data_IF_986634837113
#
_entry.id   IF_986634837113
#
_cell.length_a   1.000
_cell.length_b   1.000
_cell.length_c   1.000
_cell.angle_alpha   90.00
_cell.angle_beta   90.00
_cell.angle_gamma   90.00
#
_symmetry.space_group_name_H-M   'P 1'
#
loop_
_entity.id
_entity.type
_entity.pdbx_description
1 polymer ?
#
# COMPACT_ATOMS: atom_id res chain seq x y z
N UNK A 1 -24.97 -24.08 21.18
CA UNK A 1 -25.50 -23.58 20.23
C UNK A 1 -25.24 -22.47 20.10
N UNK A 2 -23.76 -21.45 18.77
CA UNK A 2 -22.42 -22.58 18.31
C UNK A 2 -21.61 -21.20 17.70
N UNK A 3 -20.79 -21.57 18.34
CA UNK A 3 -19.87 -20.39 17.67
C UNK A 3 -19.01 -19.91 16.05
N UNK A 4 -20.16 -18.89 15.48
CA UNK A 4 -19.31 -18.61 13.98
C UNK A 4 -17.93 -18.79 14.38
N UNK A 5 -17.18 -19.41 14.13
CA UNK A 5 -15.60 -19.55 13.50
C UNK A 5 -15.76 -18.75 12.00
N UNK A 6 -15.30 -17.96 11.42
CA UNK A 6 -15.22 -17.38 10.32
C UNK A 6 -13.56 -17.62 10.22
N UNK A 7 -13.95 -18.47 9.36
CA UNK A 7 -12.45 -19.75 8.73
C UNK A 7 -12.11 -18.79 6.88
N UNK A 8 -10.98 -17.67 7.31
CA UNK A 8 -10.43 -17.40 5.92
C UNK A 8 -9.25 -18.70 5.22
N UNK A 9 -9.88 -19.89 5.04
CA UNK A 9 -9.15 -20.61 4.63
C UNK A 9 -9.72 -21.14 3.23
N UNK A 10 -8.54 -21.17 2.26
CA UNK A 10 -9.13 -21.20 0.68
C UNK A 10 -9.61 -22.96 0.43
N UNK A 11 -9.82 -23.56 1.47
CA UNK A 11 -10.60 -24.98 1.46
C UNK A 11 -12.13 -24.66 0.99
N UNK A 12 -13.08 -23.70 1.51
CA UNK A 12 -14.47 -23.08 1.52
C UNK A 12 -14.38 -22.13 0.26
N UNK A 13 -13.03 -21.93 -0.29
CA UNK A 13 -13.86 -21.11 -1.73
C UNK A 13 -14.43 -21.94 -2.86
N UNK A 14 -15.84 -22.15 -2.07
CA UNK A 14 -16.68 -22.45 -2.69
C UNK A 14 -17.26 -21.12 -3.84
N UNK A 15 -17.13 -21.51 -4.53
CA UNK A 15 -17.64 -20.68 -6.27
C UNK A 15 -18.67 -19.69 -6.20
N UNK A 16 -19.23 -19.47 -4.89
CA UNK A 16 -20.28 -18.73 -4.40
C UNK A 16 -19.72 -16.71 -3.92
N UNK A 17 -18.26 -16.83 -4.92
CA UNK A 17 -18.25 -15.50 -4.80
C UNK A 17 -18.83 -14.64 -6.04
N UNK A 18 -19.04 -14.12 -5.68
CA UNK A 18 -19.81 -12.83 -6.45
C UNK A 18 -20.35 -13.50 -7.82
N UNK A 19 -22.05 -13.01 -7.86
CA UNK A 19 -22.58 -13.29 -8.94
C UNK A 19 -21.43 -11.43 -9.78
N UNK A 20 -20.95 -12.39 -10.65
CA UNK A 20 -20.21 -11.21 -11.55
C UNK A 20 -21.50 -10.37 -12.17
N UNK A 21 -21.69 -9.50 -12.30
CA UNK A 21 -22.75 -8.57 -12.33
C UNK A 21 -22.96 -9.13 -14.29
N UNK A 22 -23.71 -9.48 -14.84
CA UNK A 22 -23.88 -10.68 -16.17
C UNK A 22 -24.48 -9.05 -16.66
N UNK A 23 -22.93 -8.35 -17.68
CA UNK A 23 -23.11 -6.93 -17.90
C UNK A 23 -23.10 -7.69 -19.20
N UNK A 24 -24.15 -7.53 -20.01
CA UNK A 24 -24.72 -8.27 -21.34
C UNK A 24 -24.53 -7.15 -22.23
N UNK A 25 -23.88 -6.23 -22.64
CA UNK A 25 -23.09 -5.59 -23.52
C UNK A 25 -21.62 -5.08 -23.39
N UNK A 26 -20.63 -5.79 -24.39
CA UNK A 26 -19.37 -6.00 -24.76
C UNK A 26 -17.69 -6.53 -24.02
N UNK A 27 -18.44 -8.36 -23.73
CA UNK A 27 -17.57 -9.36 -23.60
C UNK A 27 -16.44 -9.07 -24.03
N UNK A 28 -16.38 -9.03 -25.39
CA UNK A 28 -15.18 -8.62 -26.94
C UNK A 28 -13.95 -7.43 -26.04
N UNK A 29 -14.97 -6.24 -25.61
CA UNK A 29 -13.89 -5.11 -25.24
C UNK A 29 -13.37 -5.56 -23.66
N UNK A 30 -14.07 -5.98 -23.15
CA UNK A 30 -13.36 -6.41 -21.78
C UNK A 30 -12.47 -7.41 -21.82
N UNK A 31 -12.53 -8.58 -22.82
CA UNK A 31 -11.53 -9.69 -23.23
C UNK A 31 -10.60 -8.76 -23.56
N UNK A 32 -10.79 -8.12 -24.42
CA UNK A 32 -9.44 -7.11 -25.62
C UNK A 32 -8.32 -6.31 -24.60
N UNK A 33 -9.18 -6.14 -23.47
CA UNK A 33 -8.29 -5.14 -22.28
C UNK A 33 -7.96 -5.94 -21.13
N UNK A 34 -7.81 -7.23 -20.82
CA UNK A 34 -7.85 -7.91 -19.59
C UNK A 34 -6.29 -8.74 -20.64
N UNK A 35 -6.55 -8.78 -22.20
CA UNK A 35 -5.50 -9.54 -23.45
C UNK A 35 -4.34 -8.23 -23.14
N UNK A 36 -4.57 -7.02 -23.25
CA UNK A 36 -3.84 -6.10 -23.23
C UNK A 36 -2.98 -5.84 -22.14
N UNK A 37 -3.63 -6.31 -20.96
CA UNK A 37 -3.03 -6.18 -19.56
C UNK A 37 -2.34 -6.80 -19.13
N UNK A 38 -2.59 -8.65 -19.80
CA UNK A 38 -1.68 -9.48 -19.89
C UNK A 38 -0.36 -9.46 -20.50
N UNK A 39 -0.94 -8.94 -21.60
CA UNK A 39 0.24 -8.66 -22.52
C UNK A 39 1.53 -7.55 -21.91
N UNK A 40 1.30 -6.56 -21.42
CA UNK A 40 2.10 -5.64 -20.92
C UNK A 40 2.73 -6.21 -19.36
N UNK A 41 1.45 -7.31 -18.50
CA UNK A 41 2.28 -8.11 -17.87
C UNK A 41 3.79 -8.79 -18.22
N UNK A 42 3.32 -9.49 -19.46
CA UNK A 42 4.37 -10.52 -19.87
C UNK A 42 5.47 -10.05 -20.44
N UNK A 43 5.47 -8.68 -20.80
CA UNK A 43 6.34 -7.62 -21.56
C UNK A 43 7.13 -7.58 -20.20
N UNK A 44 6.66 -7.05 -19.13
CA UNK A 44 7.53 -6.64 -18.22
C UNK A 44 7.97 -7.95 -17.16
N UNK A 45 7.47 -8.53 -17.21
CA UNK A 45 8.08 -10.13 -16.83
C UNK A 45 9.07 -10.60 -17.69
N UNK A 46 9.08 -11.07 -18.63
CA UNK A 46 10.38 -11.16 -19.45
C UNK A 46 11.31 -10.51 -19.39
N UNK A 47 11.45 -8.71 -19.14
CA UNK A 47 12.48 -8.50 -19.16
C UNK A 47 13.40 -8.41 -18.07
N UNK A 48 12.55 -8.23 -16.90
CA UNK A 48 12.73 -8.58 -15.29
C UNK A 48 13.61 -9.81 -15.69
N UNK A 49 12.78 -11.71 -16.05
CA UNK A 49 13.24 -12.90 -16.00
C UNK A 49 14.84 -12.89 -17.35
N UNK A 50 15.41 -11.94 -17.98
CA UNK A 50 16.41 -11.83 -18.30
C UNK A 50 17.23 -10.80 -18.25
N UNK A 51 17.11 -9.98 -17.48
CA UNK A 51 18.32 -8.85 -16.91
C UNK A 51 18.30 -9.17 -15.50
N UNK A 52 17.38 -9.52 -15.02
CA UNK A 52 17.43 -9.42 -13.25
C UNK A 52 16.33 -10.44 -12.44
N UNK A 53 16.14 -11.79 -12.93
CA UNK A 53 15.57 -13.14 -12.46
C UNK A 53 16.54 -12.88 -11.11
N UNK A 54 15.36 -13.50 -10.02
CA UNK A 54 15.92 -13.91 -8.17
C UNK A 54 16.47 -11.92 -8.40
N UNK A 55 16.68 -11.39 -8.44
CA UNK A 55 16.73 -10.01 -8.12
C UNK A 55 15.38 -8.78 -7.53
N UNK A 56 15.90 -7.99 -6.87
CA UNK A 56 15.01 -7.15 -6.48
C UNK A 56 14.24 -6.37 -7.35
N UNK A 57 14.78 -5.39 -8.18
CA UNK A 57 14.22 -4.77 -9.13
C UNK A 57 15.09 -4.71 -10.36
N UNK A 58 14.30 -5.05 -11.59
CA UNK A 58 15.27 -4.63 -12.61
C UNK A 58 15.28 -2.70 -12.96
N UNK A 59 16.53 -2.28 -13.23
CA UNK A 59 16.71 -0.91 -13.49
C UNK A 59 16.97 -1.18 -15.34
N UNK A 60 15.60 -0.73 -16.56
CA UNK A 60 15.20 -1.07 -17.24
C UNK A 60 15.83 -0.11 -18.33
N UNK A 61 16.34 0.76 -18.03
CA UNK A 61 17.05 1.48 -18.97
C UNK A 61 18.73 0.97 -19.33
N UNK A 62 19.59 0.39 -18.05
CA UNK A 62 20.77 0.44 -17.55
C UNK A 62 21.08 -1.37 -17.88
N UNK A 63 19.86 -2.19 -17.84
CA UNK A 63 19.28 -3.88 -17.94
C UNK A 63 20.57 -3.95 -16.73
N UNK A 64 20.84 -3.44 -15.64
CA UNK A 64 21.49 -3.66 -14.15
C UNK A 64 20.35 -4.00 -13.48
N UNK A 65 20.10 -4.44 -11.93
CA UNK A 65 19.74 -4.59 -10.91
C UNK A 65 20.14 -4.23 -9.76
N UNK A 66 18.91 -4.27 -8.38
CA UNK A 66 19.47 -4.10 -7.41
C UNK A 66 19.10 -5.51 -6.71
N UNK A 67 19.55 -6.10 -5.33
CA UNK A 67 19.12 -7.34 -5.10
C UNK A 67 19.26 -6.95 -3.10
N UNK A 68 18.15 -7.43 -2.70
CA UNK A 68 18.44 -8.07 -1.08
C UNK A 68 17.55 -9.84 -1.21
N UNK A 69 16.42 -9.92 -1.49
CA UNK A 69 15.44 -10.72 -1.16
C UNK A 69 14.99 -11.40 -2.69
N UNK A 70 14.88 -10.94 -3.69
CA UNK A 70 14.35 -11.26 -4.89
C UNK A 70 12.76 -10.68 -4.83
N UNK A 71 12.61 -9.30 -4.56
CA UNK A 71 11.23 -8.56 -4.29
C UNK A 71 10.59 -8.81 -5.46
N UNK A 72 11.00 -8.05 -6.64
CA UNK A 72 10.04 -8.34 -7.93
C UNK A 72 9.64 -9.12 -7.86
N UNK A 73 10.43 -10.63 -7.79
CA UNK A 73 10.08 -11.99 -8.35
C UNK A 73 8.67 -12.60 -7.21
N UNK A 74 8.66 -11.80 -5.87
CA UNK A 74 8.01 -12.14 -4.96
C UNK A 74 6.20 -11.56 -5.16
N UNK A 75 6.93 -10.10 -5.39
CA UNK A 75 5.86 -9.19 -5.29
C UNK A 75 4.91 -9.67 -6.34
N UNK A 76 5.43 -10.36 -7.77
CA UNK A 76 4.38 -10.48 -8.76
C UNK A 76 3.77 -12.32 -8.77
N UNK A 77 3.73 -13.43 -7.77
CA UNK A 77 3.48 -14.16 -7.51
C UNK A 77 1.97 -14.24 -7.28
N UNK A 78 1.12 -13.56 -7.12
CA UNK A 78 -0.02 -13.72 -7.10
C UNK A 78 -0.50 -12.88 -8.21
N UNK A 79 -0.11 -11.84 -8.76
CA UNK A 79 -0.48 -11.46 -10.31
C UNK A 79 0.10 -12.19 -10.92
N UNK A 80 0.58 -13.09 -11.46
CA UNK A 80 0.99 -14.17 -12.51
C UNK A 80 -0.33 -15.37 -12.08
N UNK A 81 -0.25 -15.63 -11.18
CA UNK A 81 -1.27 -16.62 -10.35
C UNK A 81 -2.68 -16.07 -11.27
N UNK A 82 -3.19 -15.17 -10.64
CA UNK A 82 -4.21 -14.25 -11.39
C UNK A 82 -4.73 -14.07 -12.57
N UNK A 83 -3.42 -13.80 -13.27
CA UNK A 83 -3.63 -13.43 -14.53
C UNK A 83 -3.45 -14.84 -15.97
N UNK A 84 -3.27 -16.15 -15.29
CA UNK A 84 -3.05 -17.36 -15.46
C UNK A 84 -2.01 -17.38 -16.24
N UNK A 85 -0.41 -16.97 -15.63
CA UNK A 85 0.83 -17.24 -16.11
C UNK A 85 1.34 -17.97 -15.17
N UNK A 86 1.01 -18.99 -14.96
CA UNK A 86 1.18 -20.67 -14.59
C UNK A 86 2.58 -21.19 -14.78
N UNK A 87 3.30 -20.98 -16.24
CA UNK A 87 4.48 -21.27 -16.09
C UNK A 87 5.48 -20.39 -15.85
N UNK A 88 5.61 -19.10 -15.72
CA UNK A 88 5.94 -18.36 -15.12
C UNK A 88 5.88 -18.49 -13.63
N UNK A 89 4.74 -18.47 -12.86
CA UNK A 89 4.50 -18.55 -11.36
C UNK A 89 5.29 -20.12 -10.67
N UNK A 90 5.05 -21.49 -11.81
CA UNK A 90 6.00 -22.52 -11.56
C UNK A 90 7.08 -22.11 -11.22
N UNK A 91 8.22 -21.38 -12.42
CA UNK A 91 9.20 -20.96 -12.37
C UNK A 91 9.91 -20.07 -11.19
N UNK A 92 9.08 -18.92 -10.98
CA UNK A 92 9.06 -18.17 -9.70
C UNK A 92 9.34 -19.05 -8.51
N UNK A 93 8.32 -19.70 -8.29
CA UNK A 93 8.19 -20.53 -7.19
C UNK A 93 9.41 -21.50 -7.09
N UNK A 94 9.90 -22.30 -7.98
CA UNK A 94 10.95 -23.02 -7.54
C UNK A 94 12.24 -22.50 -7.63
N UNK A 95 12.38 -21.07 -7.81
CA UNK A 95 13.16 -20.13 -7.47
C UNK A 95 13.38 -19.79 -5.85
N UNK A 96 12.27 -19.38 -5.73
CA UNK A 96 11.49 -18.94 -4.52
C UNK A 96 11.83 -19.76 -3.56
N UNK A 97 12.44 -21.19 -3.45
CA UNK A 97 12.47 -22.30 -2.51
C UNK A 97 13.88 -22.06 -1.54
N UNK A 98 14.94 -21.85 -2.89
CA UNK A 98 16.49 -21.52 -2.80
C UNK A 98 16.58 -19.96 -2.26
N UNK A 99 15.03 -19.45 -2.11
CA UNK A 99 15.73 -18.19 -1.41
C UNK A 99 15.76 -18.26 0.22
N UNK A 100 17.13 -17.61 0.67
CA UNK A 100 17.29 -17.87 2.61
C UNK A 100 17.11 -16.20 2.77
N UNK A 101 15.74 -16.38 3.50
CA UNK A 101 15.03 -14.80 4.11
C UNK A 101 16.08 -14.37 5.45
N UNK A 102 16.93 -15.70 6.10
CA UNK A 102 17.62 -15.25 7.53
C UNK A 102 19.21 -14.43 6.86
N UNK A 103 19.38 -14.22 5.61
CA UNK A 103 20.42 -13.26 5.19
C UNK A 103 20.43 -12.54 3.93
N UNK A 104 20.87 -11.15 4.17
CA UNK A 104 20.88 -10.11 3.32
C UNK A 104 21.99 -9.67 2.55
N UNK A 105 22.12 -8.72 1.54
CA UNK A 105 23.65 -8.11 1.17
C UNK A 105 23.91 -7.40 2.27
N UNK A 106 25.50 -7.21 2.64
CA UNK A 106 26.50 -6.91 3.54
C UNK A 106 26.23 -5.85 3.80
N UNK A 107 26.13 -5.06 5.10
CA UNK A 107 25.31 -3.70 5.46
C UNK A 107 24.05 -3.04 5.47
N UNK A 108 23.01 -3.98 4.89
CA UNK A 108 21.87 -3.42 4.44
C UNK A 108 20.92 -3.62 5.59
N UNK A 109 19.96 -2.35 5.57
CA UNK A 109 19.00 -2.07 6.44
C UNK A 109 17.58 -2.58 6.30
N UNK A 110 17.38 -3.61 6.78
CA UNK A 110 15.89 -4.28 6.00
C UNK A 110 14.58 -3.37 6.44
N UNK A 111 14.40 -2.54 5.98
CA UNK A 111 12.78 -1.94 6.25
C UNK A 111 11.58 -3.17 6.86
N UNK A 112 11.50 -2.96 8.23
CA UNK A 112 10.36 -3.85 8.40
C UNK A 112 8.96 -3.91 7.70
N UNK A 113 8.17 -2.49 7.48
CA UNK A 113 7.55 -2.47 6.74
C UNK A 113 7.02 -2.36 5.38
N UNK A 114 8.36 -2.42 4.26
CA UNK A 114 8.12 -2.19 3.21
C UNK A 114 8.33 -4.10 3.20
N UNK A 115 9.38 -4.74 3.90
CA UNK A 115 9.02 -6.06 3.98
C UNK A 115 7.78 -6.62 4.07
N UNK A 116 7.15 -6.12 4.73
CA UNK A 116 5.88 -6.80 5.86
C UNK A 116 5.12 -6.61 4.54
N UNK A 117 4.68 -5.71 4.02
CA UNK A 117 3.80 -5.52 2.60
C UNK A 117 4.08 -6.02 1.46
N UNK A 118 4.86 -6.16 1.24
CA UNK A 118 5.72 -6.65 -0.62
C UNK A 118 6.21 -7.82 -0.28
N UNK A 119 6.97 -8.20 0.85
CA UNK A 119 7.11 -9.24 1.02
C UNK A 119 6.35 -10.68 1.09
N UNK A 120 6.00 -10.33 2.64
CA UNK A 120 5.41 -11.25 3.59
C UNK A 120 4.16 -11.19 3.12
N UNK A 121 3.57 -10.21 2.56
CA UNK A 121 1.56 -9.66 2.06
C UNK A 121 1.97 -10.78 0.66
N UNK A 122 3.20 -10.47 -0.23
CA UNK A 122 3.11 -11.59 -1.85
C UNK A 122 2.86 -12.82 -1.45
N UNK A 123 3.75 -13.59 -0.67
CA UNK A 123 4.07 -14.58 -0.05
C UNK A 123 2.22 -15.04 0.21
N UNK A 124 2.08 -14.72 1.95
CA UNK A 124 0.37 -15.17 2.26
C UNK A 124 -0.39 -14.84 0.96
N UNK A 125 -0.47 -14.05 0.15
CA UNK A 125 -1.61 -13.63 -0.86
C UNK A 125 -1.25 -14.55 -2.04
N UNK A 126 -0.10 -15.18 -2.40
CA UNK A 126 0.41 -16.20 -3.11
C UNK A 126 -0.17 -17.70 -2.61
N UNK A 127 -0.14 -17.85 -1.45
CA UNK A 127 -0.38 -18.97 -0.36
C UNK A 127 -1.63 -19.09 -0.37
N UNK A 128 -2.58 -18.08 -0.35
CA UNK A 128 -3.96 -18.26 -0.68
C UNK A 128 -4.41 -18.62 -2.08
N UNK A 129 -4.42 -18.55 -2.62
CA UNK A 129 -4.69 -18.13 -3.98
C UNK A 129 -4.20 -19.65 -4.81
N UNK A 130 -2.95 -20.33 -4.64
CA UNK A 130 -2.42 -21.38 -5.23
C UNK A 130 -2.83 -22.52 -4.23
N UNK A 131 -2.10 -22.40 -3.05
CA UNK A 131 -2.64 -23.68 -2.08
C UNK A 131 -0.52 -24.37 -1.95
N UNK A 132 0.05 -23.70 -2.39
CA UNK A 132 1.46 -24.08 -2.37
C UNK A 132 2.11 -24.12 -1.26
N UNK A 133 2.47 -25.72 -0.65
CA UNK A 133 2.85 -25.20 0.95
C UNK A 133 4.30 -24.45 0.97
N UNK A 134 5.05 -24.60 -0.06
CA UNK A 134 6.72 -23.48 0.36
C UNK A 134 6.80 -22.71 0.53
N UNK A 135 5.07 -21.87 -0.08
CA UNK A 135 5.46 -20.53 -0.29
C UNK A 135 4.95 -20.02 1.24
N UNK A 136 3.91 -20.82 1.99
CA UNK A 136 3.62 -21.09 3.59
C UNK A 136 5.08 -21.30 4.47
N UNK A 137 5.66 -22.08 3.94
CA UNK A 137 6.93 -21.91 4.02
C UNK A 137 7.93 -20.43 4.65
N UNK A 138 7.94 -20.09 3.18
CA UNK A 138 8.83 -19.05 3.04
C UNK A 138 8.06 -17.77 3.41
N UNK A 139 6.73 -17.69 3.97
CA UNK A 139 6.05 -16.56 4.49
C UNK A 139 6.67 -16.64 6.49
N UNK A 140 6.58 -18.09 6.83
CA UNK A 140 6.65 -18.28 8.06
C UNK A 140 8.58 -17.70 7.94
N UNK A 141 9.35 -17.93 6.88
CA UNK A 141 10.99 -17.68 7.09
C UNK A 141 10.80 -16.15 7.19
N UNK A 142 10.23 -15.34 6.45
CA UNK A 142 10.06 -13.82 6.16
C UNK A 142 9.82 -13.11 8.03
N UNK A 143 8.38 -13.63 8.29
CA UNK A 143 7.93 -13.74 9.88
C UNK A 143 8.64 -13.92 10.64
N UNK A 144 9.39 -14.62 11.08
CA UNK A 144 10.32 -14.85 11.79
C UNK A 144 11.59 -14.48 11.77
N UNK A 145 12.38 -13.96 10.67
CA UNK A 145 13.25 -13.18 10.49
C UNK A 145 13.14 -11.28 11.05
N UNK A 146 12.08 -10.95 10.13
CA UNK A 146 11.29 -9.54 10.97
C UNK A 146 11.20 -9.43 12.52
N UNK A 147 10.75 -10.61 12.62
CA UNK A 147 9.92 -10.31 14.26
C UNK A 147 10.84 -10.32 15.54
N UNK A 148 11.77 -9.84 15.05
CA UNK A 148 12.95 -9.47 16.70
C UNK A 148 12.83 -7.52 16.41
N UNK A 149 12.50 -6.89 15.45
CA UNK A 149 11.92 -5.43 15.61
C UNK A 149 10.33 -5.78 16.47
N UNK A 150 9.83 -6.46 16.74
CA UNK A 150 8.60 -6.44 17.68
C UNK A 150 9.06 -6.46 19.00
N UNK A 151 10.46 -6.71 19.51
CA UNK A 151 10.76 -6.85 20.93
C UNK A 151 11.32 -5.46 22.03
N UNK A 152 10.96 -4.05 20.84
CA UNK A 152 11.02 -2.44 21.54
C UNK A 152 10.24 -2.28 22.56
N UNK A 153 10.91 -2.24 23.85
CA UNK A 153 9.94 -2.53 24.94
C UNK A 153 8.57 -1.32 25.55
N UNK A 154 8.69 0.01 24.31
CA UNK A 154 6.89 0.17 24.19
C UNK A 154 6.01 -0.34 24.12
N UNK A 155 6.33 -1.65 22.64
CA UNK A 155 5.11 -2.27 22.20
C UNK A 155 5.33 -1.72 20.86
N UNK A 156 5.88 -0.52 20.61
CA UNK A 156 6.31 0.04 19.27
C UNK A 156 7.18 -0.87 18.43
N UNK A 157 7.18 -1.67 17.20
CA UNK A 157 8.54 -2.23 16.98
C UNK A 157 9.40 -0.76 16.49
N UNK A 158 10.63 -1.49 16.25
CA UNK A 158 11.97 -1.00 15.60
C UNK A 158 11.77 -0.90 14.04
N UNK A 159 11.74 0.11 13.33
CA UNK A 159 11.16 0.28 11.54
C UNK A 159 12.28 -0.09 10.66
N UNK A 160 13.70 -0.70 11.16
CA UNK A 160 14.60 -1.71 9.98
C UNK A 160 15.18 -2.34 11.19
N UNK A 161 15.83 -3.20 10.48
CA UNK A 161 16.90 -4.47 10.97
C UNK A 161 17.71 -4.51 10.44
N UNK A 162 19.02 -5.53 11.04
CA UNK A 162 20.13 -5.51 9.84
C UNK A 162 19.94 -7.28 10.34
N UNK A 163 19.34 -7.93 9.34
CA UNK A 163 19.00 -9.68 9.11
C UNK A 163 20.23 -10.42 9.23
N UNK A 164 21.37 -9.88 9.01
CA UNK A 164 22.72 -10.94 9.01
C UNK A 164 22.99 -10.98 10.55
N UNK A 165 22.97 -9.73 11.21
CA UNK A 165 23.20 -10.06 12.97
C UNK A 165 22.12 -9.88 13.50
N UNK A 166 20.63 -10.02 13.27
CA UNK A 166 19.36 -10.05 13.71
C UNK A 166 19.35 -8.82 14.65
N UNK A 167 19.78 -7.61 14.38
CA UNK A 167 19.58 -6.53 14.86
C UNK A 167 18.75 -5.56 14.73
N UNK A 168 17.74 -5.19 15.25
CA UNK A 168 16.85 -4.56 15.08
C UNK A 168 17.46 -3.04 15.38
N UNK A 169 16.91 -1.89 14.68
CA UNK A 169 18.01 -0.33 14.22
C UNK A 169 16.93 0.06 15.12
N UNK A 170 16.98 1.17 15.77
CA UNK A 170 16.18 2.44 16.16
C UNK A 170 16.31 3.63 15.31
N UNK A 171 15.06 3.58 15.34
CA UNK A 171 14.64 5.43 13.86
C UNK A 171 13.24 5.80 14.13
N UNK A 172 13.35 6.65 13.98
CA UNK A 172 11.94 7.51 14.38
C UNK A 172 10.56 6.59 13.36
N UNK A 173 9.58 6.23 13.94
CA UNK A 173 8.84 5.87 12.88
C UNK A 173 7.19 6.50 12.54
N UNK A 174 7.08 6.57 11.01
CA UNK A 174 5.59 7.25 10.94
C UNK A 174 4.30 5.53 11.68
N UNK A 175 3.35 6.56 11.68
CA UNK A 175 2.01 5.45 11.85
C UNK A 175 1.73 4.58 10.70
N UNK A 176 1.83 5.45 9.87
CA UNK A 176 1.69 3.95 8.31
C UNK A 176 2.46 3.13 8.39
N UNK A 177 3.76 2.92 8.53
CA UNK A 177 4.95 1.54 9.20
C UNK A 177 4.77 0.93 9.98
N UNK A 178 3.72 1.51 11.04
CA UNK A 178 3.62 0.21 12.11
C UNK A 178 2.15 0.21 12.25
N UNK A 179 1.33 1.18 11.22
CA UNK A 179 -0.51 0.14 11.34
C UNK A 179 -0.47 -0.15 10.39
N UNK A 180 0.39 -0.43 9.42
CA UNK A 180 0.05 -1.28 8.41
C UNK A 180 1.35 -2.88 8.27
N UNK A 181 1.01 -3.45 9.67
CA UNK A 181 1.93 -4.56 9.55
C UNK A 181 0.21 -6.14 9.69
N UNK A 182 -0.56 -5.26 10.39
CA UNK A 182 -1.22 -5.95 11.13
C UNK A 182 -2.08 -7.28 10.21
N UNK A 183 -2.51 -7.06 9.00
CA UNK A 183 -3.23 -7.72 8.23
C UNK A 183 -2.41 -9.02 7.74
N UNK A 184 -0.78 -8.67 7.62
CA UNK A 184 -0.04 -9.93 7.06
C UNK A 184 0.25 -10.83 8.72
N UNK A 185 0.76 -10.43 9.38
CA UNK A 185 0.82 -10.95 10.93
C UNK A 185 -0.32 -11.35 11.56
N UNK A 186 -1.07 -11.13 11.30
CA UNK A 186 -2.31 -11.41 12.03
C UNK A 186 -2.89 -12.80 11.12
N UNK A 187 -2.80 -12.79 9.70
CA UNK A 187 -3.02 -13.82 8.44
C UNK A 187 -2.31 -15.16 8.82
N UNK A 188 -0.86 -14.83 9.00
CA UNK A 188 0.35 -15.61 9.58
C UNK A 188 0.06 -15.96 10.71
N UNK A 189 -0.33 -15.59 11.41
CA UNK A 189 -0.61 -15.91 13.04
C UNK A 189 -2.06 -16.86 12.38
N UNK A 190 -3.11 -16.85 11.63
CA UNK A 190 -4.06 -17.88 11.73
C UNK A 190 -3.79 -18.63 10.83
N UNK A 191 -2.68 -19.00 9.83
CA UNK A 191 -2.31 -20.12 9.24
C UNK A 191 -1.69 -20.93 9.97
N UNK A 192 -0.33 -20.42 11.12
CA UNK A 192 0.65 -20.81 11.34
C UNK A 192 0.61 -21.72 12.64
N UNK A 193 -0.89 -20.84 13.15
CA UNK A 193 -1.37 -21.27 14.34
C UNK A 193 -0.61 -21.01 15.77
N UNK A 194 0.89 -19.96 15.28
CA UNK A 194 1.53 -19.19 16.18
C UNK A 194 0.73 -17.72 16.63
N UNK A 195 0.06 -17.91 18.05
CA UNK A 195 -0.66 -16.40 18.21
C UNK A 195 0.29 -14.90 18.57
N UNK A 196 1.85 -15.42 18.11
CA UNK A 196 2.82 -14.58 19.21
C UNK A 196 2.59 -13.41 18.47
N UNK A 197 2.36 -13.15 16.95
CA UNK A 197 2.53 -12.76 15.57
C UNK A 197 1.26 -11.80 15.64
N UNK A 198 -0.32 -12.31 16.14
CA UNK A 198 -1.06 -11.55 16.46
C UNK A 198 -0.88 -10.82 17.60
N UNK A 199 -0.25 -11.49 18.76
CA UNK A 199 -0.55 -10.40 20.15
C UNK A 199 0.57 -9.63 20.07
N UNK A 200 1.72 -9.29 19.44
CA UNK A 200 2.95 -8.56 18.84
C UNK A 200 2.25 -7.36 18.02
N UNK A 201 1.21 -7.46 16.67
CA UNK A 201 0.85 -6.94 16.12
C UNK A 201 -0.38 -5.81 16.10
N UNK A 202 -1.70 -6.76 17.01
CA UNK A 202 -2.34 -6.11 17.45
C UNK A 202 -2.22 -5.54 19.14
N UNK A 203 -1.09 -5.32 19.90
CA UNK A 203 -0.59 -4.36 20.41
C UNK A 203 -0.59 -2.57 20.17
N UNK A 204 -0.09 -2.95 19.06
CA UNK A 204 0.08 -1.91 18.25
C UNK A 204 -0.76 -0.59 17.79
N UNK A 205 -1.86 -1.73 17.95
CA UNK A 205 -3.10 -0.74 17.38
C UNK A 205 -3.87 -0.51 18.88
N UNK A 206 -3.62 -1.26 19.74
CA UNK A 206 -4.13 -1.16 20.94
C UNK A 206 -3.51 0.03 21.52
N UNK A 207 -2.37 0.03 21.54
CA UNK A 207 -1.77 1.59 21.69
C UNK A 207 -2.34 2.78 20.80
N UNK A 208 -1.99 2.56 19.48
CA UNK A 208 -2.99 3.65 18.83
C UNK A 208 -4.20 4.21 19.83
N UNK A 209 -5.17 3.38 19.36
CA UNK A 209 -6.58 3.78 20.22
C UNK A 209 -6.65 4.51 20.94
N UNK A 210 -5.51 3.86 22.05
CA UNK A 210 -5.98 4.65 23.21
C UNK A 210 -4.92 5.94 23.31
N UNK A 211 -4.13 6.39 22.53
CA UNK A 211 -3.60 7.14 22.45
C UNK A 211 -4.44 8.88 22.07
N UNK A 212 -4.32 9.80 22.97
CA UNK A 212 -4.62 11.13 22.75
C UNK A 212 -4.37 11.75 21.90
N UNK A 213 -6.03 11.86 20.59
CA UNK A 213 -5.12 12.81 19.53
C UNK A 213 -5.98 13.76 19.71
N UNK A 214 -5.43 14.85 19.26
CA UNK A 214 -6.54 16.51 18.79
C UNK A 214 -7.64 16.69 18.65
N UNK A 215 -7.72 15.37 17.54
CA UNK A 215 -9.10 14.97 16.77
C UNK A 215 -9.60 13.86 16.98
N UNK A 216 -10.84 13.05 17.42
CA UNK A 216 -11.05 11.80 17.06
C UNK A 216 -10.54 11.20 16.22
N UNK A 217 -9.71 9.95 15.75
CA UNK A 217 -9.45 9.05 14.80
C UNK A 217 -8.59 9.56 13.64
N UNK A 218 -7.64 10.68 13.78
CA UNK A 218 -6.93 11.01 13.01
C UNK A 218 -5.46 11.17 14.03
N UNK A 219 -4.43 10.85 13.61
CA UNK A 219 -2.86 10.51 13.93
C UNK A 219 -2.03 10.83 13.28
N UNK A 220 -0.66 11.70 13.90
CA UNK A 220 0.33 12.77 13.87
C UNK A 220 0.85 11.77 12.81
N UNK A 221 1.80 12.17 11.81
CA UNK A 221 2.48 11.43 11.09
C UNK A 221 3.77 10.59 11.60
N UNK A 222 4.56 11.25 12.66
CA UNK A 222 5.64 10.44 13.56
C UNK A 222 5.05 9.61 14.96
N UNK A 223 5.28 9.01 15.70
CA UNK A 223 4.99 8.31 17.38
C UNK A 223 6.88 8.69 18.03
N UNK A 224 6.37 9.05 19.09
CA UNK A 224 7.18 9.21 20.06
C UNK A 224 7.47 7.73 21.00
N UNK A 225 8.20 6.74 20.17
CA UNK A 225 8.04 5.19 21.08
C UNK A 225 8.41 5.51 22.97
N UNK A 226 9.09 6.44 23.43
CA UNK A 226 9.55 6.73 24.01
C UNK A 226 8.87 7.21 25.16
N UNK A 227 8.50 8.24 24.74
CA UNK A 227 7.27 9.04 25.90
C UNK A 227 5.40 8.66 25.53
N UNK A 228 5.39 7.92 24.23
CA UNK A 228 4.08 7.37 23.92
C UNK A 228 3.21 8.78 23.50
N UNK A 229 3.79 9.76 23.44
CA UNK A 229 3.16 11.29 22.62
C UNK A 229 3.87 11.31 21.53
N UNK A 230 2.40 12.17 20.92
CA UNK A 230 2.66 13.01 19.61
C UNK A 230 4.13 13.46 19.43
N UNK A 231 5.19 12.97 18.96
CA UNK A 231 6.18 13.62 18.42
C UNK A 231 6.24 14.39 16.96
N UNK A 232 6.32 15.68 16.80
CA UNK A 232 5.73 16.61 15.65
C UNK A 232 4.13 16.73 15.78
N UNK A 233 4.10 17.96 15.92
CA UNK A 233 2.57 18.44 15.41
C UNK A 233 2.27 18.56 13.80
N UNK A 234 2.73 17.54 13.47
CA UNK A 234 2.45 16.93 11.98
C UNK A 234 0.94 16.22 12.15
N UNK A 235 0.70 17.17 11.29
CA UNK A 235 -1.22 16.84 11.22
C UNK A 235 -1.99 16.31 12.16
N UNK A 236 -3.47 16.58 12.62
CA UNK A 236 -4.41 16.31 12.49
C UNK A 236 -5.59 17.33 13.18
N UNK A 237 -6.24 17.65 11.80
CA UNK A 237 -7.56 17.59 11.96
C UNK A 237 -8.36 16.70 11.69
N UNK A 238 -9.65 16.15 11.87
CA UNK A 238 -10.44 15.05 11.72
C UNK A 238 -10.95 15.33 10.17
N UNK A 239 -10.67 13.53 9.55
CA UNK A 239 -11.35 13.64 8.28
C UNK A 239 -12.38 14.62 7.92
N UNK A 240 -13.38 14.34 8.32
CA UNK A 240 -14.91 14.76 7.98
C UNK A 240 -14.71 16.05 9.12
N UNK A 241 -14.60 17.62 7.51
CA UNK A 241 -14.82 18.57 7.94
C UNK A 241 -13.55 19.77 8.31
N UNK A 242 -12.59 19.03 8.23
CA UNK A 242 -11.17 19.74 8.41
C UNK A 242 -9.76 19.32 7.47
N UNK A 243 -10.13 18.30 6.82
CA UNK A 243 -9.20 17.57 5.81
C UNK A 243 -9.58 17.44 4.25
N UNK A 244 -10.85 17.70 4.01
CA UNK A 244 -11.95 17.65 2.45
C UNK A 244 -12.19 18.85 2.18
N UNK A 245 -11.83 19.07 1.10
CA UNK A 245 -11.80 20.52 0.81
C UNK A 245 -12.64 20.60 -1.10
N UNK A 246 -13.26 21.76 -1.14
CA UNK A 246 -13.59 21.72 -2.62
C UNK A 246 -12.66 22.90 -3.35
N UNK A 247 -12.47 22.92 -4.33
CA UNK A 247 -11.78 23.92 -4.70
C UNK A 247 -12.47 25.10 -5.62
N UNK A 248 -12.13 26.46 -5.21
CA UNK A 248 -13.35 27.51 -6.35
C UNK A 248 -12.90 27.80 -7.38
N UNK A 249 -11.60 27.11 -8.15
CA UNK A 249 -11.06 27.23 -9.67
C UNK A 249 -11.94 26.37 -10.49
N UNK A 250 -11.49 26.32 -11.59
CA UNK A 250 -11.38 25.24 -12.36
C UNK A 250 -12.25 24.80 -12.23
N UNK A 251 -12.60 22.81 -12.44
CA UNK A 251 -13.69 22.11 -12.37
C UNK A 251 -14.48 22.13 -11.03
N UNK A 252 -13.77 22.73 -10.11
CA UNK A 252 -14.36 22.99 -8.53
C UNK A 252 -13.93 21.22 -7.96
N UNK A 253 -13.32 20.75 -8.11
CA UNK A 253 -12.51 19.59 -7.64
C UNK A 253 -12.50 19.13 -6.14
N UNK A 254 -13.11 17.61 -5.59
CA UNK A 254 -13.06 17.43 -4.21
C UNK A 254 -11.76 17.15 -3.54
N UNK A 255 -10.72 17.35 -2.96
CA UNK A 255 -9.53 16.91 -2.32
C UNK A 255 -9.58 17.12 -1.06
N UNK A 256 -9.02 16.16 -0.75
CA UNK A 256 -8.12 15.53 0.58
C UNK A 256 -6.34 16.61 0.88
N UNK A 257 -6.55 17.57 1.81
CA UNK A 257 -5.19 18.40 2.00
C UNK A 257 -4.54 18.42 2.98
N UNK A 258 -3.31 18.10 3.15
CA UNK A 258 -2.15 18.38 4.07
C UNK A 258 -2.74 19.29 4.88
N UNK A 259 -2.19 19.29 6.12
CA UNK A 259 -2.49 19.89 7.18
C UNK A 259 -0.98 20.88 7.45
N UNK A 260 -1.13 21.82 7.88
CA UNK A 260 0.42 22.67 8.24
C UNK A 260 0.35 22.29 9.58
N UNK A 261 1.39 22.12 10.18
CA UNK A 261 2.26 21.84 11.51
C UNK A 261 1.62 22.16 12.83
N UNK A 262 2.02 23.42 12.43
CA UNK A 262 1.92 24.47 13.75
C UNK A 262 0.71 25.07 13.66
N UNK A 263 -0.02 25.28 12.38
CA UNK A 263 -1.30 26.15 12.48
C UNK A 263 -2.61 25.22 12.03
N UNK A 264 -2.42 23.91 12.14
CA UNK A 264 -3.25 22.83 12.06
C UNK A 264 -4.10 22.99 10.92
N UNK A 265 -3.89 24.10 9.74
CA UNK A 265 -4.80 24.52 8.79
C UNK A 265 -4.14 24.39 7.79
N UNK A 266 -5.42 23.74 6.57
CA UNK A 266 -4.96 22.93 4.98
C UNK A 266 -4.11 23.74 4.62
N UNK A 267 -3.16 23.15 3.68
CA UNK A 267 -2.17 24.25 3.16
C UNK A 267 -2.16 23.68 1.54
N UNK A 268 -3.11 23.15 1.06
CA UNK A 268 -3.65 22.50 -0.10
C UNK A 268 -2.61 21.81 -0.78
N UNK A 269 -1.40 20.98 -0.50
CA UNK A 269 -0.94 19.47 -0.83
C UNK A 269 -1.54 18.65 -0.63
N UNK A 270 -1.62 17.73 -2.45
CA UNK A 270 -2.27 15.91 -2.16
C UNK A 270 -1.10 15.54 -2.78
N UNK A 271 -0.59 14.61 -1.90
CA UNK A 271 0.01 13.99 -3.15
C UNK A 271 -0.84 12.68 -4.18
N UNK A 272 -0.10 12.20 -5.20
CA UNK A 272 -0.79 11.04 -5.69
C UNK A 272 -0.82 9.76 -4.85
N UNK A 273 -0.48 9.51 -3.42
CA UNK A 273 -0.41 8.66 -2.68
C UNK A 273 -1.99 9.19 -2.08
N UNK A 274 -2.50 9.90 -1.97
CA UNK A 274 -3.71 10.16 -1.52
C UNK A 274 -5.03 9.29 -2.33
N UNK A 275 -4.35 9.33 -3.17
CA UNK A 275 -5.60 8.65 -4.35
C UNK A 275 -6.38 6.94 -4.09
N UNK A 276 -5.50 6.53 -2.78
CA UNK A 276 -5.54 5.23 -2.16
C UNK A 276 -7.21 5.30 -1.23
N UNK A 277 -7.24 6.75 -1.19
CA UNK A 277 -8.09 6.36 0.19
C UNK A 277 -9.97 6.65 -0.60
N UNK A 278 -9.76 7.39 -2.05
CA UNK A 278 -11.76 7.06 -2.56
C UNK A 278 -11.73 5.26 -2.71
N UNK A 279 -11.04 4.38 -2.50
CA UNK A 279 -10.95 3.13 -2.86
C UNK A 279 -11.32 2.63 -1.02
N UNK A 280 -10.36 3.37 -0.20
CA UNK A 280 -11.29 3.10 0.88
C UNK A 280 -12.62 3.37 1.35
N UNK A 281 -12.62 4.60 1.29
CA UNK A 281 -14.10 5.01 1.43
C UNK A 281 -14.89 4.22 0.74
N UNK A 282 -14.94 3.62 -0.35
CA UNK A 282 -15.87 3.27 -1.34
C UNK A 282 -16.15 1.96 -0.72
N UNK A 283 -15.08 0.74 -0.23
CA UNK A 283 -14.99 -0.20 0.42
C UNK A 283 -15.92 -0.27 2.19
N UNK A 284 -15.29 1.08 2.95
CA UNK A 284 -16.01 1.05 4.15
C UNK A 284 -17.36 1.32 3.90
N UNK A 285 -17.82 2.57 2.67
CA UNK A 285 -19.02 2.74 2.67
C UNK A 285 -20.21 1.14 2.41
N UNK A 286 -19.46 0.48 1.68
CA UNK A 286 -19.80 -0.88 1.10
C UNK A 286 -20.29 -2.16 2.40
N UNK A 287 -19.05 -2.01 3.14
CA UNK A 287 -19.12 -3.26 4.68
C UNK A 287 -19.76 -2.47 5.46
N UNK A 288 -19.78 -1.23 5.97
CA UNK A 288 -20.40 -0.55 7.04
C UNK A 288 -21.81 0.11 6.96
N UNK A 289 -22.34 -0.06 5.34
CA UNK A 289 -23.77 0.56 5.43
C UNK A 289 -23.75 1.82 5.55
N UNK A 290 -22.53 2.63 4.84
CA UNK A 290 -22.43 4.26 4.84
C UNK A 290 -22.30 4.81 3.69
N UNK A 291 -23.98 4.71 3.06
CA UNK A 291 -23.28 5.68 1.50
C UNK A 291 -23.08 6.75 1.61
N UNK A 292 -23.28 7.55 2.34
CA UNK A 292 -22.52 9.76 2.06
C UNK A 292 -20.90 8.64 1.80
N UNK A 293 -20.41 7.60 2.25
CA UNK A 293 -18.90 7.50 2.30
C UNK A 293 -18.74 7.21 0.59
N UNK A 294 -19.54 6.86 -0.08
CA UNK A 294 -19.50 6.49 -1.74
C UNK A 294 -19.83 7.82 -1.98
N UNK A 295 -20.24 8.59 -1.78
CA UNK A 295 -20.30 9.47 -2.64
C UNK A 295 -19.33 10.52 -2.38
N UNK A 296 -18.87 10.90 -1.26
CA UNK A 296 -17.14 10.99 -1.18
C UNK A 296 -15.97 10.43 -1.94
N UNK A 297 -16.51 9.40 -1.98
CA UNK A 297 -15.59 8.69 -2.62
C UNK A 297 -15.18 8.92 -4.05
N UNK A 298 -16.29 9.27 -4.96
CA UNK A 298 -17.13 9.45 -6.31
C UNK A 298 -16.09 11.08 -6.41
N UNK A 299 -16.38 11.67 -5.82
CA UNK A 299 -15.75 13.13 -5.81
C UNK A 299 -14.55 13.25 -5.45
N UNK A 300 -13.76 12.79 -4.95
CA UNK A 300 -12.42 12.54 -4.46
C UNK A 300 -11.65 11.35 -5.73
N UNK A 301 -12.48 10.44 -6.12
CA UNK A 301 -12.09 9.67 -7.45
C UNK A 301 -12.22 10.73 -8.56
N UNK A 302 -12.83 11.54 -8.82
CA UNK A 302 -13.17 12.13 -10.08
C UNK A 302 -11.52 12.99 -10.33
N UNK A 303 -11.27 13.58 -8.57
CA UNK A 303 -10.02 14.55 -8.89
C UNK A 303 -8.99 13.66 -9.03
N UNK A 304 -8.46 12.52 -8.20
CA UNK A 304 -7.40 11.61 -8.88
C UNK A 304 -7.34 11.36 -10.26
N UNK A 305 -8.79 11.15 -10.73
CA UNK A 305 -8.87 11.02 -12.53
C UNK A 305 -8.49 12.16 -13.38
N UNK A 306 -8.83 13.53 -12.60
CA UNK A 306 -8.05 14.69 -13.60
C UNK A 306 -6.61 14.99 -13.28
N UNK A 307 -6.50 14.42 -12.32
CA UNK A 307 -4.85 14.46 -12.20
C UNK A 307 -4.14 13.46 -13.60
N UNK A 308 -4.71 12.53 -14.01
CA UNK A 308 -3.86 11.85 -15.20
C UNK A 308 -4.81 12.52 -16.48
N UNK A 309 -6.36 13.12 -16.85
CA UNK A 309 -6.72 13.04 -17.84
C UNK A 309 -6.68 14.53 -18.22
N UNK A 310 -5.83 15.58 -17.69
CA UNK A 310 -5.59 16.87 -18.03
C UNK A 310 -4.03 16.79 -18.08
N UNK A 311 -3.07 15.62 -17.61
CA UNK A 311 -1.66 15.76 -18.03
C UNK A 311 -1.79 15.71 -19.82
N UNK A 312 -0.66 16.07 -20.20
CA UNK A 312 -0.16 15.71 -21.78
C UNK A 312 0.30 14.35 -22.02
N UNK A 313 0.67 13.43 -21.37
CA UNK A 313 0.60 12.35 -20.94
C UNK A 313 -0.23 10.91 -20.60
N UNK A 314 -1.42 11.70 -20.40
CA UNK A 314 -2.05 11.06 -19.25
C UNK A 314 -1.29 9.94 -18.24
N UNK A 315 -0.59 10.87 -17.39
CA UNK A 315 -0.12 9.98 -16.86
C UNK A 315 -0.39 11.50 -14.95
N UNK A 316 -0.63 10.75 -13.84
CA UNK A 316 -0.62 11.98 -12.81
C UNK A 316 0.61 12.24 -12.62
N UNK A 317 0.23 13.12 -11.74
CA UNK A 317 1.91 14.17 -11.39
C UNK A 317 1.65 13.83 -9.56
N UNK A 318 3.10 13.27 -9.22
CA UNK A 318 3.37 12.54 -7.83
C UNK A 318 2.62 13.47 -6.57
N UNK A 319 3.15 15.10 -7.03
CA UNK A 319 2.42 15.80 -5.78
C UNK A 319 1.68 17.14 -6.60
N UNK A 320 0.53 18.17 -5.93
CA UNK A 320 -0.16 18.96 -6.62
C UNK A 320 -0.17 19.98 -5.30
N UNK A 321 -0.13 21.08 -5.23
CA UNK A 321 -0.86 22.12 -4.52
C UNK A 321 -2.19 23.07 -5.25
N UNK A 322 -3.36 22.12 -4.47
CA UNK A 322 -4.75 23.35 -5.22
C UNK A 322 -4.44 24.69 -4.40
N UNK A 323 -5.13 25.37 -5.63
CA UNK A 323 -5.17 26.97 -5.44
C UNK A 323 -6.00 27.48 -4.75
N UNK A 324 -5.84 28.53 -4.03
CA UNK A 324 -6.76 29.39 -2.84
C UNK A 324 -6.84 28.60 -1.33
N UNK A 325 -6.13 27.73 -1.42
CA UNK A 325 -6.48 27.06 0.38
C UNK A 325 -5.90 28.04 1.15
N UNK A 326 -4.80 28.99 1.02
CA UNK A 326 -4.64 30.09 1.89
C UNK A 326 -4.07 31.08 0.98
N UNK A 327 -4.64 32.07 0.58
CA UNK A 327 -4.19 33.26 -0.26
C UNK A 327 -2.39 34.03 0.46
N UNK A 328 -1.32 33.35 0.32
CA UNK A 328 0.14 33.63 0.63
C UNK A 328 1.34 32.62 0.46
N UNK A 329 1.23 32.37 -0.93
CA UNK A 329 3.10 32.29 -0.95
C UNK A 329 2.90 31.82 -2.42
N UNK A 330 3.31 32.78 -3.43
CA UNK A 330 3.88 32.85 -4.67
C UNK A 330 3.82 31.73 -5.86
N UNK A 331 3.14 31.80 -6.31
CA UNK A 331 3.54 31.73 -7.89
C UNK A 331 4.52 30.49 -8.14
N UNK A 332 4.12 29.47 -8.27
CA UNK A 332 4.47 28.23 -10.01
C UNK A 332 3.89 28.10 -10.70
N UNK A 333 3.46 29.38 -11.76
CA UNK A 333 2.58 29.74 -12.73
C UNK A 333 3.21 29.01 -13.82
N UNK A 334 3.33 27.32 -13.87
CA UNK A 334 3.54 26.73 -14.82
C UNK A 334 2.30 27.08 -16.20
N UNK A 335 3.33 27.41 -17.02
CA UNK A 335 2.58 27.20 -18.27
C UNK A 335 1.07 26.30 -18.54
N UNK A 336 2.00 24.99 -17.98
CA UNK A 336 0.83 23.53 -17.69
C UNK A 336 -0.14 23.76 -17.16
N UNK A 337 0.11 24.42 -15.82
CA UNK A 337 -1.02 24.59 -14.81
C UNK A 337 -1.78 26.03 -15.10
N UNK A 338 -2.35 26.05 -16.00
CA UNK A 338 -3.14 27.55 -17.01
C UNK A 338 -4.48 26.53 -17.30
N UNK A 339 -5.66 26.74 -15.97
CA UNK A 339 -6.48 26.55 -15.84
C UNK A 339 -6.86 25.72 -15.35
N UNK A 340 -5.98 24.92 -14.41
CA UNK A 340 -6.15 23.92 -13.54
C UNK A 340 -6.72 23.89 -12.20
N UNK A 341 -7.30 23.88 -11.30
CA UNK A 341 -7.89 23.89 -10.00
C UNK A 341 -6.00 23.75 -8.97
N UNK A 342 -5.07 22.94 -9.39
CA UNK A 342 -3.92 23.23 -9.03
C UNK A 342 -2.55 23.59 -9.18
N UNK A 343 -1.70 23.39 -9.16
CA UNK A 343 -0.36 23.67 -8.94
C UNK A 343 0.76 22.90 -9.19
N UNK A 344 1.66 21.83 -10.00
CA UNK A 344 2.25 20.93 -10.00
C UNK A 344 3.51 21.13 -9.18
N UNK A 345 3.63 20.28 -7.87
CA UNK A 345 4.74 20.21 -6.98
C UNK A 345 6.01 19.34 -7.55
N UNK A 346 5.39 18.22 -7.59
CA UNK A 346 6.50 17.45 -8.44
C UNK A 346 5.91 16.80 -9.81
N UNK A 347 6.37 16.92 -10.55
CA UNK A 347 6.10 16.17 -11.81
C UNK A 347 6.21 14.37 -12.40
N UNK A 348 7.05 14.21 -11.46
CA UNK A 348 7.53 12.33 -11.38
C UNK A 348 6.40 11.30 -11.36
N UNK A 349 6.56 10.66 -11.99
CA UNK A 349 5.73 9.02 -12.23
C UNK A 349 6.51 8.24 -12.03
N UNK A 350 6.48 7.33 -10.96
CA UNK A 350 6.97 6.37 -10.36
C UNK A 350 5.90 4.73 -10.73
N UNK A 351 5.23 4.86 -11.36
CA UNK A 351 4.94 3.53 -11.99
C UNK A 351 3.35 3.30 -10.92
N UNK A 352 3.83 4.44 -9.87
CA UNK A 352 2.49 4.21 -8.53
C UNK A 352 1.10 3.65 -9.10
N UNK A 353 0.14 2.38 -8.13
CA UNK A 353 -0.78 1.99 -8.72
C UNK A 353 -2.04 3.01 -8.28
N UNK A 354 -1.69 4.00 -7.67
CA UNK A 354 -2.57 5.38 -6.58
C UNK A 354 -3.89 5.64 -7.20
N UNK A 355 -4.24 5.12 -8.47
CA UNK A 355 -5.65 5.42 -9.53
C UNK A 355 -6.32 3.49 -9.35
N UNK A 356 -5.47 2.80 -9.28
CA UNK A 356 -5.94 1.10 -9.17
C UNK A 356 -5.95 0.90 -8.04
N UNK A 357 -7.08 0.19 -7.65
CA UNK A 357 -7.15 -0.32 -5.95
C UNK A 357 -6.62 -1.26 -6.32
N UNK A 358 -5.09 -1.39 -6.23
CA UNK A 358 -4.19 -2.74 -6.29
C UNK A 358 -4.15 -2.89 -4.41
N UNK A 359 -5.24 -4.03 -4.66
CA UNK A 359 -5.26 -5.46 -3.23
C UNK A 359 -4.41 -5.85 -2.90
N UNK A 360 -2.85 -5.35 -2.86
CA UNK A 360 -1.83 -6.01 -1.88
C UNK A 360 -1.15 -5.40 -0.98
N UNK A 361 -2.31 -5.67 0.04
CA UNK A 361 -1.72 -5.42 1.34
C UNK A 361 -2.13 -4.26 1.99
N UNK A 362 -3.31 -3.62 2.29
CA UNK A 362 -4.02 -2.85 3.39
C UNK A 362 -3.71 -3.12 4.63
#
# INVERSE_FOLDING_TARGET
MGSAIFSVSGKDWKSQGVHRPVFQQNDNLYDQRRTAVRNSMKHSWEGYRKYAFGKDELLPVSKKWNNKWGVTLIDSLDTLYIMDMKEEFQEAKDYLANINFNQTTPNHQTSLFESVIRVLGGLLSAYELSGEAIILEKAKDVGESLFPCFNHPSGIPYGFININTKTPIETQNNVAEIGTLQLEYHKLSQLTGEKKYYRKTQKIIDILENMKTPYPGVYPIYVDKINMTLTDEKSVDGINGNLIFKSRFGDKLTFASDLDAKTYKPNGNMGHLACFFPGVLALGSKELGRPSDLRLAEELMETCYNFYKKMPTGLGPESVVFKDINSNNGTILSYISKGLDYDLTSRGYYLRPGLNIVFCSF
#
